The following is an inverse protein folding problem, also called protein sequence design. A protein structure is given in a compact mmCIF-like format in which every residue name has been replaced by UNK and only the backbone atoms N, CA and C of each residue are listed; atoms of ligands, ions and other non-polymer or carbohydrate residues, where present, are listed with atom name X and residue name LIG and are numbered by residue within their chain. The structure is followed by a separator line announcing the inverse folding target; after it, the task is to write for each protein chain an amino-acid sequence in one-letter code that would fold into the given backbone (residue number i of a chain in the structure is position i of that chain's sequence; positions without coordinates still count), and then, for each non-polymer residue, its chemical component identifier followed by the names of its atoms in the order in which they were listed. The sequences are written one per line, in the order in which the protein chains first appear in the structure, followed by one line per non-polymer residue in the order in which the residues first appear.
data_IF_054707225344
#
_entry.id   IF_054707225344
#
_cell.length_a   1.000
_cell.length_b   1.000
_cell.length_c   1.000
_cell.angle_alpha   90.00
_cell.angle_beta   90.00
_cell.angle_gamma   90.00
#
_symmetry.space_group_name_H-M   'P 1'
#
loop_
_entity.id
_entity.type
_entity.pdbx_description
1 polymer ?
#
# COMPACT_ATOMS: atom_id res chain seq x y z
N UNK A 1 -14.49 13.66 0.50
CA UNK A 1 -13.34 13.63 0.30
C UNK A 1 -12.43 13.38 1.47
N UNK A 2 -12.25 11.90 1.78
CA UNK A 2 -11.51 11.73 2.87
C UNK A 2 -10.02 11.93 2.42
N UNK A 3 -9.08 12.77 2.90
CA UNK A 3 -7.79 13.12 2.29
C UNK A 3 -6.90 11.95 3.25
N UNK A 4 -6.49 10.54 2.60
CA UNK A 4 -5.39 10.13 2.77
C UNK A 4 -4.17 10.58 3.12
N UNK A 5 -3.35 10.23 3.82
CA UNK A 5 -2.23 10.88 4.08
C UNK A 5 -0.75 9.57 4.36
N UNK A 6 -0.03 10.05 3.40
CA UNK A 6 0.90 8.69 3.59
C UNK A 6 1.77 8.30 4.82
N UNK A 7 1.57 8.93 5.76
CA UNK A 7 1.13 8.49 7.20
C UNK A 7 0.57 7.40 7.92
N UNK A 8 -0.62 7.22 7.36
CA UNK A 8 -1.68 6.75 7.37
C UNK A 8 -1.50 5.35 6.46
N UNK A 9 -1.06 5.45 5.21
CA UNK A 9 -0.53 4.18 4.53
C UNK A 9 0.77 3.90 5.56
N UNK A 10 1.50 4.48 5.99
CA UNK A 10 2.46 4.09 6.36
C UNK A 10 2.63 2.97 7.30
N UNK A 11 1.45 3.34 8.23
CA UNK A 11 1.18 2.37 9.50
C UNK A 11 1.05 1.36 9.35
N UNK A 12 0.30 0.79 8.67
CA UNK A 12 0.07 -0.84 7.72
C UNK A 12 1.01 -1.19 6.72
N UNK A 13 2.49 -0.31 6.65
CA UNK A 13 3.57 -1.60 5.70
C UNK A 13 4.24 -2.18 6.91
N UNK A 14 5.04 -2.72 6.41
CA UNK A 14 6.32 -3.69 7.12
C UNK A 14 7.44 -3.35 7.96
N UNK A 15 7.46 -1.75 7.72
CA UNK A 15 8.58 -0.70 8.28
C UNK A 15 10.14 -1.51 7.89
N UNK A 16 10.08 -2.44 7.12
CA UNK A 16 11.44 -3.23 6.76
C UNK A 16 12.29 -2.29 6.28
N UNK A 17 11.59 -0.90 5.43
CA UNK A 17 12.99 -0.36 4.72
C UNK A 17 13.23 -1.76 3.63
N UNK A 18 12.90 -2.16 3.05
CA UNK A 18 14.00 -3.30 2.48
C UNK A 18 14.03 -3.08 0.88
N UNK A 19 13.76 -1.96 0.55
CA UNK A 19 13.48 -1.55 -0.77
C UNK A 19 13.55 -2.96 -1.84
N UNK A 20 12.75 -3.91 -1.89
CA UNK A 20 12.33 -5.05 -2.78
C UNK A 20 11.28 -4.47 -3.57
N UNK A 21 10.79 -3.21 -3.21
CA UNK A 21 9.47 -2.88 -4.04
C UNK A 21 10.05 -1.55 -5.07
N UNK A 22 11.28 -1.71 -5.17
CA UNK A 22 12.53 -0.56 -5.96
C UNK A 22 12.41 0.95 -5.11
N UNK A 23 11.77 1.17 -4.03
CA UNK A 23 11.79 2.14 -3.38
C UNK A 23 12.53 2.67 -2.52
N UNK A 24 13.49 3.70 -2.31
CA UNK A 24 14.11 4.19 -1.31
C UNK A 24 14.01 3.72 0.46
N UNK A 25 12.70 3.72 1.03
CA UNK A 25 12.01 3.47 1.83
C UNK A 25 10.76 3.26 2.04
N UNK A 26 10.33 2.27 3.13
CA UNK A 26 8.73 2.53 3.03
C UNK A 26 7.91 3.91 3.22
N UNK A 27 8.37 4.61 3.57
CA UNK A 27 7.31 6.17 3.03
C UNK A 27 7.61 6.71 1.97
N UNK A 28 8.46 6.53 1.45
CA UNK A 28 9.02 6.76 -0.30
C UNK A 28 7.59 5.80 -0.64
N UNK A 29 7.54 4.68 -0.80
CA UNK A 29 6.24 3.71 -1.40
C UNK A 29 5.07 4.16 -1.12
N UNK A 30 4.63 4.20 0.46
CA UNK A 30 3.41 4.78 0.62
C UNK A 30 3.37 6.16 0.33
N UNK A 31 3.91 7.47 -0.19
CA UNK A 31 3.52 8.69 -0.87
C UNK A 31 3.40 8.22 -2.07
N UNK A 32 3.75 7.32 -2.81
CA UNK A 32 3.34 6.56 -4.36
C UNK A 32 2.00 6.07 -4.50
N UNK A 33 1.84 5.32 -3.13
CA UNK A 33 0.44 4.14 -3.28
C UNK A 33 -0.46 5.40 -3.06
N UNK A 34 0.05 6.98 -2.10
CA UNK A 34 -1.06 7.68 -1.75
C UNK A 34 -1.13 8.06 -3.51
N UNK A 35 -0.52 8.75 -4.31
CA UNK A 35 -0.52 9.27 -5.42
C UNK A 35 -0.92 8.23 -6.65
N UNK A 36 -0.96 7.05 -6.02
CA UNK A 36 -2.06 5.91 -7.52
C UNK A 36 -0.61 5.46 -8.32
N UNK A 37 0.31 5.48 -7.97
CA UNK A 37 1.54 5.20 -8.80
C UNK A 37 2.35 3.95 -8.26
N UNK A 38 1.46 3.11 -7.05
CA UNK A 38 2.48 2.25 -7.14
C UNK A 38 1.03 0.84 -6.85
N UNK A 39 1.80 -0.12 -6.69
CA UNK A 39 0.45 -1.12 -6.00
C UNK A 39 0.97 -2.24 -4.96
N UNK A 40 -0.13 -2.48 -3.81
CA UNK A 40 -0.02 -3.23 -3.06
C UNK A 40 1.21 -4.62 -3.17
N UNK A 41 0.79 -4.93 -4.39
CA UNK A 41 1.44 -6.33 -5.20
C UNK A 41 3.04 -6.04 -5.44
N UNK A 42 3.23 -4.93 -5.00
CA UNK A 42 4.92 -5.05 -5.99
C UNK A 42 5.55 -4.55 -4.35
N UNK A 43 5.07 -4.73 -3.01
CA UNK A 43 5.88 -4.73 -2.28
C UNK A 43 6.01 -6.51 -1.54
N UNK A 44 7.03 -6.42 -1.73
CA UNK A 44 6.82 -8.19 -1.70
C UNK A 44 6.76 -8.76 -0.41
N UNK A 45 7.61 -8.43 1.06
CA UNK A 45 6.75 -8.48 2.29
C UNK A 45 5.05 -8.29 2.67
N UNK A 46 4.63 -7.40 2.23
CA UNK A 46 3.02 -6.97 2.44
C UNK A 46 2.00 -8.33 1.48
N UNK A 47 2.96 -9.43 0.70
CA UNK A 47 2.39 -10.46 -0.08
C UNK A 47 2.47 -11.93 0.97
N UNK A 48 3.19 -11.41 1.99
CA UNK A 48 3.73 -12.61 3.15
C UNK A 48 2.05 -12.83 3.80
N UNK A 49 2.14 -14.16 3.92
CA UNK A 49 0.69 -14.60 4.99
C UNK A 49 0.44 -13.75 6.53
N UNK A 50 1.63 -13.32 6.88
CA UNK A 50 1.65 -12.41 8.01
C UNK A 50 0.85 -11.09 7.73
N UNK A 51 1.21 -10.92 6.98
CA UNK A 51 0.90 -9.13 6.30
C UNK A 51 -0.66 -9.26 5.44
N UNK A 52 -1.47 -10.21 5.54
CA UNK A 52 -2.74 -9.93 5.17
C UNK A 52 -3.95 -9.24 5.64
N UNK A 53 -3.37 -9.63 7.24
CA UNK A 53 -4.45 -8.36 7.83
C UNK A 53 -3.88 -6.44 7.18
N UNK A 54 -2.82 -6.06 7.38
CA UNK A 54 -2.11 -5.06 7.33
C UNK A 54 -2.31 -4.72 5.58
N UNK A 55 -2.92 -5.84 4.48
CA UNK A 55 -2.29 -5.88 3.11
C UNK A 55 -4.17 -5.30 2.72
N UNK A 56 -5.13 -6.21 3.66
CA UNK A 56 -6.67 -6.01 3.47
C UNK A 56 -7.10 -4.57 4.16
N UNK A 57 -6.54 -3.97 5.40
CA UNK A 57 -6.51 -3.29 5.87
C UNK A 57 -6.32 -1.80 4.74
N UNK A 58 -5.18 -1.68 4.10
CA UNK A 58 -4.55 -0.57 3.11
C UNK A 58 -5.08 -0.67 2.12
N UNK A 59 -6.36 -2.48 1.29
CA UNK A 59 -6.74 -2.07 0.23
C UNK A 59 -8.04 -1.52 0.83
N UNK A 60 -8.47 -1.32 1.84
CA UNK A 60 -9.83 -0.80 2.45
C UNK A 60 -9.64 0.57 1.88
N UNK A 61 -8.45 1.03 2.67
CA UNK A 61 -8.47 2.78 3.01
C UNK A 61 -7.89 3.16 1.73
N UNK A 62 -7.18 2.82 0.90
CA UNK A 62 -7.10 3.06 -0.62
C UNK A 62 -8.39 2.67 -1.56
N UNK A 63 -9.65 2.05 -0.90
CA UNK A 63 -10.82 1.83 -1.99
C UNK A 63 -11.50 2.85 -2.52
N UNK A 64 -11.16 4.33 -2.43
CA UNK A 64 -11.35 5.12 -3.08
C UNK A 64 -11.16 5.42 -4.50
N UNK A 65 -10.17 5.03 -4.62
CA UNK A 65 -9.05 5.24 -6.25
C UNK A 65 -9.01 3.65 -7.04
N UNK A 66 -10.48 3.31 -6.77
CA UNK A 66 -10.79 1.85 -7.81
C UNK A 66 -11.97 1.21 -8.24
N UNK A 67 -12.84 2.37 -8.65
CA UNK A 67 -14.02 2.32 -9.35
C UNK A 67 -13.94 1.25 -10.72
N UNK A 68 -12.23 0.46 -11.14
CA UNK A 68 -11.97 -0.04 -12.34
C UNK A 68 -11.30 -1.45 -12.12
N UNK A 69 -11.96 -2.30 -11.56
CA UNK A 69 -11.79 -3.74 -11.28
C UNK A 69 -13.13 -4.86 -11.60
N UNK A 70 -13.32 -4.85 -12.66
CA UNK A 70 -14.11 -5.63 -12.93
C UNK A 70 -14.44 -7.30 -11.97
N UNK A 71 -15.45 -7.28 -12.04
CA UNK A 71 -16.31 -8.51 -11.33
C UNK A 71 -16.39 -9.61 -12.57
N UNK A 72 -15.64 -10.34 -13.00
CA UNK A 72 -15.92 -11.18 -13.59
C UNK A 72 -17.23 -12.19 -13.55
#
# INVERSE_FOLDING_TARGET
MNKIYATDVYEYLPHSNCKRCGEDSCMAFAVLLCEGKAKLNQCGPLRLKEQANNRAALSALLHDLDELCDHS
#
